data_IF_226302940863
#
_entry.id   IF_226302940863
#
_cell.length_a   1.000
_cell.length_b   1.000
_cell.length_c   1.000
_cell.angle_alpha   90.00
_cell.angle_beta   90.00
_cell.angle_gamma   90.00
#
_symmetry.space_group_name_H-M   'P 1'
#
loop_
_entity.id
_entity.type
_entity.pdbx_description
1 polymer ?
#
# COMPACT_ATOMS: atom_id res chain seq x y z
N UNK A 1 2.25 12.01 -9.22
CA UNK A 1 1.56 12.79 -10.41
C UNK A 1 0.64 13.81 -9.77
N UNK A 2 0.76 14.65 -9.01
CA UNK A 2 0.02 15.29 -8.15
C UNK A 2 -1.68 15.21 -8.48
N UNK A 3 -2.34 14.39 -7.37
CA UNK A 3 -3.79 14.39 -7.25
C UNK A 3 -4.40 14.21 -5.45
N UNK A 4 -5.41 14.25 -5.37
CA UNK A 4 -6.31 13.76 -4.27
C UNK A 4 -5.92 12.15 -3.60
N UNK A 5 -5.60 11.79 -4.36
CA UNK A 5 -5.07 10.37 -3.61
C UNK A 5 -3.94 9.82 -3.30
N UNK A 6 -2.40 10.80 -3.86
CA UNK A 6 -1.53 10.84 -2.94
C UNK A 6 -1.00 10.92 -1.79
N UNK A 7 -2.34 12.06 -0.55
CA UNK A 7 -2.47 12.00 0.72
C UNK A 7 -2.55 10.42 1.37
N UNK A 8 -3.67 9.96 0.39
CA UNK A 8 -4.09 8.38 0.65
C UNK A 8 -2.94 7.41 0.84
N UNK A 9 -2.29 7.74 -0.46
CA UNK A 9 -1.44 6.69 -0.73
C UNK A 9 0.25 6.92 0.49
N UNK A 10 0.46 8.53 0.81
CA UNK A 10 1.23 8.58 1.37
C UNK A 10 1.14 7.71 2.89
N UNK A 11 -0.55 8.19 3.68
CA UNK A 11 -0.50 7.42 4.64
C UNK A 11 -0.24 6.14 4.48
N UNK A 12 -0.97 5.42 3.72
CA UNK A 12 -1.11 3.91 3.34
C UNK A 12 0.46 3.29 3.53
N UNK A 13 1.12 4.02 2.62
CA UNK A 13 3.07 3.92 2.83
C UNK A 13 3.37 3.75 3.97
N UNK A 14 3.32 4.66 5.17
CA UNK A 14 3.50 4.89 6.47
C UNK A 14 3.21 4.16 6.97
N UNK A 15 1.77 3.69 7.10
CA UNK A 15 1.36 2.41 7.86
C UNK A 15 2.04 1.37 7.46
N UNK A 16 2.51 1.04 6.29
CA UNK A 16 2.93 -0.33 5.87
C UNK A 16 4.21 -0.06 6.48
N UNK A 17 5.07 0.94 6.71
CA UNK A 17 6.54 0.55 7.22
C UNK A 17 6.47 0.67 8.72
N UNK A 18 5.67 1.34 9.19
CA UNK A 18 5.32 1.30 10.95
C UNK A 18 5.12 -0.18 11.32
N UNK A 19 4.17 -0.78 10.43
CA UNK A 19 3.60 -2.40 10.34
C UNK A 19 5.11 -3.47 9.65
N UNK A 20 6.02 -3.02 8.52
CA UNK A 20 6.59 -4.16 9.02
C UNK A 20 7.61 -4.03 8.32
N UNK A 21 8.41 -2.98 8.55
CA UNK A 21 9.76 -2.60 8.09
C UNK A 21 10.63 -3.16 9.59
N UNK A 22 9.87 -2.59 11.06
CA UNK A 22 10.62 -4.09 11.87
C UNK A 22 10.87 -5.10 12.07
N UNK A 23 10.34 -5.89 11.07
CA UNK A 23 10.47 -6.92 10.74
C UNK A 23 11.56 -7.39 9.49
N UNK A 24 11.96 -6.44 8.88
CA UNK A 24 13.02 -6.33 7.98
C UNK A 24 12.50 -6.63 6.38
N UNK A 25 11.31 -6.72 6.70
CA UNK A 25 10.52 -5.85 4.81
C UNK A 25 10.37 -4.80 4.26
N UNK A 26 10.71 -4.95 2.97
CA UNK A 26 11.04 -3.82 2.12
C UNK A 26 9.73 -3.08 1.29
N UNK A 27 9.51 -1.68 1.90
CA UNK A 27 8.21 -1.15 1.50
C UNK A 27 9.34 -0.02 -0.24
N UNK A 28 8.30 -0.92 -1.05
CA UNK A 28 8.47 -0.48 -2.37
C UNK A 28 8.28 1.28 -2.53
N UNK A 29 9.10 2.05 -2.88
CA UNK A 29 8.31 3.05 -3.12
C UNK A 29 8.97 3.89 -4.29
N UNK A 30 7.99 4.53 -4.90
CA UNK A 30 8.40 5.82 -6.27
C UNK A 30 8.95 6.60 -5.79
N UNK A 31 10.14 7.82 -6.03
CA UNK A 31 10.16 8.99 -5.61
C UNK A 31 10.34 10.32 -6.67
N UNK A 32 9.92 9.68 -7.92
CA UNK A 32 10.65 10.32 -8.86
C UNK A 32 10.00 11.52 -8.84
N UNK A 33 8.83 11.94 -8.63
CA UNK A 33 7.62 13.05 -8.64
C UNK A 33 7.47 13.77 -7.34
N UNK A 34 8.15 13.09 -6.07
CA UNK A 34 8.27 13.79 -4.97
C UNK A 34 6.74 13.42 -4.49
N UNK A 35 5.87 12.00 -4.02
CA UNK A 35 5.60 11.19 -3.29
C UNK A 35 6.31 10.04 -3.37
N UNK A 36 5.54 8.84 -2.25
CA UNK A 36 6.43 7.69 -2.44
C UNK A 36 5.48 6.66 -3.15
N UNK A 37 4.06 7.28 -3.67
CA UNK A 37 3.49 5.98 -4.59
C UNK A 37 3.83 6.08 -5.95
N UNK A 38 3.24 4.81 -6.75
CA UNK A 38 3.68 4.81 -8.06
C UNK A 38 2.36 4.66 -8.88
N UNK A 39 2.87 5.74 -9.77
CA UNK A 39 2.33 6.16 -11.61
C UNK A 39 1.58 5.31 -12.27
N UNK A 40 0.81 5.01 -12.14
CA UNK A 40 -0.25 3.81 -12.70
C UNK A 40 -1.18 3.89 -13.75
N UNK A 41 -1.74 3.72 -15.06
CA UNK A 41 -2.62 4.22 -15.66
C UNK A 41 -3.43 2.87 -15.60
N UNK A 42 -3.93 2.15 -14.36
CA UNK A 42 -5.28 1.06 -13.93
C UNK A 42 -6.35 1.81 -14.68
N UNK A 43 -7.52 0.97 -14.82
CA UNK A 43 -8.92 1.27 -15.72
C UNK A 43 -9.51 1.65 -14.06
N UNK A 44 -9.13 1.39 -13.04
CA UNK A 44 -9.87 1.38 -11.74
C UNK A 44 -9.63 2.71 -11.23
N UNK A 45 -8.28 3.02 -11.21
CA UNK A 45 -7.59 4.70 -10.87
C UNK A 45 -7.89 5.69 -11.72
N UNK A 46 -8.48 5.35 -12.89
CA UNK A 46 -8.85 6.60 -13.66
C UNK A 46 -10.19 6.49 -13.98
N UNK A 47 -10.76 6.05 -14.20
CA UNK A 47 -12.30 5.98 -14.33
C UNK A 47 -13.25 5.55 -13.06
N UNK A 48 -13.09 6.57 -12.34
CA UNK A 48 -13.83 6.76 -10.75
C UNK A 48 -13.66 8.26 -10.73
N UNK A 49 -15.27 8.44 -9.80
CA UNK A 49 -15.22 10.01 -8.92
C UNK A 49 -14.73 10.05 -7.76
N UNK A 50 -13.90 8.95 -7.10
CA UNK A 50 -13.66 9.56 -5.59
C UNK A 50 -12.05 9.10 -6.08
N UNK A 51 -11.06 9.65 -4.78
CA UNK A 51 -9.71 9.26 -5.25
C UNK A 51 -9.54 7.63 -4.61
N UNK A 52 -8.62 7.31 -5.50
CA UNK A 52 -8.66 6.34 -5.27
C UNK A 52 -6.77 5.56 -5.20
N UNK A 53 -6.54 4.30 -4.08
CA UNK A 53 -5.36 3.79 -3.97
C UNK A 53 -5.62 2.93 -4.25
N UNK A 54 -4.55 1.70 -4.70
CA UNK A 54 -4.42 -0.07 -5.38
C UNK A 54 -2.95 -0.34 -4.14
N UNK A 55 -3.41 -0.71 -3.35
CA UNK A 55 -2.47 -1.59 -2.99
C UNK A 55 -1.69 -2.87 -3.37
N UNK A 56 -0.38 -3.12 -3.78
CA UNK A 56 0.38 -4.21 -4.01
C UNK A 56 0.93 -5.15 -3.13
N UNK A 57 0.36 -5.71 -1.95
CA UNK A 57 0.77 -5.74 -0.74
C UNK A 57 2.16 -6.83 -0.65
N UNK A 58 2.41 -7.86 -1.32
CA UNK A 58 3.63 -8.48 -1.41
C UNK A 58 3.41 -9.17 -2.68
N UNK A 59 4.84 -10.16 -3.17
CA UNK A 59 4.92 -11.10 -4.51
C UNK A 59 4.69 -12.16 -4.22
N UNK A 60 3.00 -12.83 -4.95
CA UNK A 60 2.81 -14.13 -4.98
C UNK A 60 4.16 -15.07 -5.51
N UNK A 61 5.00 -14.75 -6.51
CA UNK A 61 6.23 -15.79 -7.23
C UNK A 61 6.98 -15.71 -6.67
N UNK A 62 7.34 -14.99 -5.05
CA UNK A 62 7.97 -15.40 -4.01
C UNK A 62 7.88 -16.16 -3.19
N UNK A 63 8.17 -17.03 -3.11
CA UNK A 63 7.84 -18.08 -1.95
C UNK A 63 7.58 -17.66 -0.73
N UNK A 64 8.59 -16.66 0.41
CA UNK A 64 8.46 -16.23 1.18
C UNK A 64 7.34 -15.47 1.36
N UNK A 65 7.29 -14.52 0.70
CA UNK A 65 6.18 -13.66 0.75
C UNK A 65 4.68 -14.28 -0.01
N UNK A 66 5.21 -15.41 -0.32
CA UNK A 66 3.55 -16.24 -0.30
C UNK A 66 3.29 -16.76 0.77
N UNK A 67 3.88 -17.43 1.01
CA UNK A 67 3.77 -18.31 2.50
C UNK A 67 3.36 -16.75 3.48
N UNK A 68 3.90 -16.22 3.48
CA UNK A 68 3.64 -14.99 4.53
C UNK A 68 1.97 -14.51 4.21
N UNK A 69 1.83 -14.15 3.23
CA UNK A 69 0.23 -13.97 2.70
C UNK A 69 -0.98 -15.24 3.22
N UNK A 70 -0.23 -16.14 2.94
CA UNK A 70 -1.06 -17.78 3.21
C UNK A 70 -1.48 -17.66 4.21
N UNK A 71 -0.66 -17.31 5.67
CA UNK A 71 -1.34 -17.42 7.18
C UNK A 71 -2.45 -16.46 7.48
N UNK A 72 -3.24 -16.83 8.91
CA UNK A 72 -3.92 -15.53 8.78
C UNK A 72 -3.49 -14.29 9.72
N UNK A 73 -2.28 -14.30 10.46
CA UNK A 73 -1.82 -13.37 11.00
C UNK A 73 -0.82 -12.74 9.48
N UNK A 74 -0.66 -12.91 8.90
CA UNK A 74 0.12 -12.28 7.42
C UNK A 74 -1.05 -11.59 6.92
N UNK A 75 -2.05 -11.72 6.39
CA UNK A 75 -3.48 -11.59 6.23
C UNK A 75 -3.92 -10.07 7.00
N UNK A 76 -3.62 -10.82 8.55
CA UNK A 76 -4.64 -9.80 9.64
C UNK A 76 -3.56 -8.47 9.88
N UNK A 77 -2.59 -8.31 9.20
CA UNK A 77 -1.61 -7.35 9.58
C UNK A 77 -1.50 -6.74 8.44
N UNK A 78 -1.91 -7.25 6.83
CA UNK A 78 -2.51 -6.20 5.56
C UNK A 78 -3.52 -6.12 6.67
N UNK A 79 -4.68 -6.42 6.71
CA UNK A 79 -5.69 -5.68 6.42
C UNK A 79 -5.96 -4.65 8.05
N UNK A 80 -5.04 -4.54 8.86
CA UNK A 80 -4.48 -3.53 9.99
C UNK A 80 -4.06 -2.67 9.05
N UNK A 81 -2.99 -2.70 8.49
CA UNK A 81 -2.24 -1.65 7.43
C UNK A 81 -3.21 -0.89 6.92
N UNK A 82 -4.43 -1.13 5.99
CA UNK A 82 -5.66 -0.73 5.44
C UNK A 82 -6.65 -0.08 6.71
N UNK A 83 -6.93 -0.67 7.44
CA UNK A 83 -7.83 -0.43 8.48
C UNK A 83 -7.70 1.30 9.18
N UNK A 84 -6.21 1.15 9.66
CA UNK A 84 -5.12 2.14 9.95
C UNK A 84 -5.52 3.53 9.07
N UNK A 85 -5.01 3.35 7.94
CA UNK A 85 -4.92 4.01 7.14
C UNK A 85 -6.18 4.90 7.05
N UNK A 86 -7.24 4.11 6.28
CA UNK A 86 -8.62 4.65 5.93
C UNK A 86 -9.18 5.67 7.78
N UNK A 87 -8.97 5.03 8.69
CA UNK A 87 -8.92 5.60 9.92
C UNK A 87 -8.10 6.90 10.01
N UNK A 88 -6.84 6.88 9.46
CA UNK A 88 -6.32 8.07 9.59
C UNK A 88 -6.83 9.68 8.31
N UNK A 89 -7.31 8.96 7.38
CA UNK A 89 -7.98 9.69 6.30
C UNK A 89 -9.69 10.32 6.68
N UNK A 90 -9.93 9.29 7.30
CA UNK A 90 -11.44 9.95 7.90
C UNK A 90 -11.29 10.79 8.90
#
# INVERSE_FOLDING_TARGET
GETKADAIATVLCEEAEKEFAPDGWKIRKDTSDGDPDKESQFYILKHTKCPAVLSENFFFDNEKDCRFMMTDAGRERIAKVHYNTIKRIL
#
